data_IF_191762196784
#
_entry.id   IF_191762196784
#
_cell.length_a   1.000
_cell.length_b   1.000
_cell.length_c   1.000
_cell.angle_alpha   90.00
_cell.angle_beta   90.00
_cell.angle_gamma   90.00
#
_symmetry.space_group_name_H-M   'P 1'
#
loop_
_entity.id
_entity.type
_entity.pdbx_description
1 polymer ?
#
# COMPACT_ATOMS: atom_id res chain seq x y z
N UNK A 1 -1.07 9.46 10.21
CA UNK A 1 -0.52 8.61 11.31
C UNK A 1 1.04 8.47 10.25
N UNK A 2 1.81 8.30 11.63
CA UNK A 2 3.79 8.32 11.00
C UNK A 2 3.93 6.49 11.78
N UNK A 3 4.88 6.06 11.15
CA UNK A 3 5.49 4.56 11.39
C UNK A 3 5.45 4.36 13.20
N UNK A 4 6.06 5.64 13.48
CA UNK A 4 5.98 5.53 14.99
C UNK A 4 5.19 5.51 15.58
N UNK A 5 3.81 6.44 15.43
CA UNK A 5 2.55 6.52 15.57
C UNK A 5 1.57 5.02 15.22
N UNK A 6 2.20 3.94 14.44
CA UNK A 6 1.79 2.41 13.84
C UNK A 6 2.27 1.81 15.29
N UNK A 7 3.10 2.23 15.70
CA UNK A 7 4.20 1.03 16.50
C UNK A 7 3.44 1.24 18.16
N UNK A 8 3.16 2.57 18.24
CA UNK A 8 2.29 3.22 19.30
C UNK A 8 0.96 2.67 18.98
N UNK A 9 0.27 2.29 18.49
CA UNK A 9 -1.17 1.89 18.08
C UNK A 9 -0.97 0.26 18.46
N UNK A 10 -0.01 -0.66 17.83
CA UNK A 10 0.08 -1.58 17.81
C UNK A 10 0.16 -2.27 19.75
N UNK A 11 1.30 -1.91 20.36
CA UNK A 11 1.70 -1.85 21.24
C UNK A 11 0.44 -1.11 22.51
N UNK A 12 -0.49 -0.18 22.31
CA UNK A 12 -1.56 -0.42 22.84
C UNK A 12 -3.00 -1.50 22.35
N UNK A 13 -2.73 -1.74 21.48
CA UNK A 13 -3.69 -3.05 20.96
C UNK A 13 -3.20 -4.50 21.92
N UNK A 14 -1.93 -4.92 22.03
CA UNK A 14 -1.03 -5.56 22.28
C UNK A 14 -0.28 -5.75 23.79
N UNK A 15 -0.65 -5.22 25.06
CA UNK A 15 0.26 -4.14 25.51
C UNK A 15 1.28 -5.80 26.45
N UNK A 16 0.89 -6.59 25.88
CA UNK A 16 2.03 -7.69 26.36
C UNK A 16 3.65 -7.19 25.26
N UNK A 17 3.28 -7.27 24.36
CA UNK A 17 4.17 -7.03 23.75
C UNK A 17 4.94 -5.51 24.34
N UNK A 18 6.63 -5.68 24.69
CA UNK A 18 7.54 -4.20 24.43
C UNK A 18 6.95 -3.49 23.62
N UNK A 19 7.23 -2.26 23.61
CA UNK A 19 7.88 -1.42 22.10
C UNK A 19 8.52 -1.75 21.07
N UNK A 20 9.73 -2.27 21.70
CA UNK A 20 10.71 -2.71 20.79
C UNK A 20 10.50 -3.91 20.14
N UNK A 21 9.76 -5.04 20.34
CA UNK A 21 8.87 -6.15 19.65
C UNK A 21 7.89 -5.72 18.61
N UNK A 22 7.08 -4.72 19.06
CA UNK A 22 6.39 -3.56 18.22
C UNK A 22 7.20 -3.62 16.95
N UNK A 23 8.12 -2.72 17.03
CA UNK A 23 8.85 -2.10 16.01
C UNK A 23 9.68 -3.38 15.11
N UNK A 24 9.93 -4.18 16.05
CA UNK A 24 10.56 -5.76 14.98
C UNK A 24 9.14 -6.35 14.01
N UNK A 25 8.31 -6.05 14.64
CA UNK A 25 7.21 -6.73 14.04
C UNK A 25 6.54 -6.40 12.90
N UNK A 26 6.61 -5.05 13.15
CA UNK A 26 6.24 -3.48 11.90
C UNK A 26 7.39 -3.45 11.04
N UNK A 27 8.46 -3.94 11.36
CA UNK A 27 9.46 -3.86 10.16
C UNK A 27 9.55 -4.78 9.54
N UNK A 28 9.09 -5.67 9.70
CA UNK A 28 9.26 -7.31 9.50
C UNK A 28 8.27 -7.48 8.21
N UNK A 29 6.62 -6.41 8.59
CA UNK A 29 6.09 -6.41 7.84
C UNK A 29 6.30 -5.68 6.53
N UNK A 30 6.75 -4.70 6.86
CA UNK A 30 7.20 -3.72 5.45
C UNK A 30 8.01 -4.63 4.64
N UNK A 31 9.92 -5.17 5.48
CA UNK A 31 10.14 -5.76 4.96
C UNK A 31 10.06 -6.26 3.94
N UNK A 32 8.54 -7.79 4.13
CA UNK A 32 7.87 -8.05 3.60
C UNK A 32 7.57 -7.84 2.48
N UNK A 33 6.78 -7.29 2.42
CA UNK A 33 6.07 -6.04 1.23
C UNK A 33 6.97 -5.78 0.25
N UNK A 34 8.12 -5.23 1.08
CA UNK A 34 8.96 -4.78 0.05
C UNK A 34 9.97 -5.57 -0.77
N UNK A 35 9.87 -7.27 -0.36
CA UNK A 35 10.76 -8.04 -1.30
C UNK A 35 9.91 -8.47 -1.43
N UNK A 36 8.59 -8.96 -1.42
CA UNK A 36 7.47 -8.99 -2.62
C UNK A 36 7.29 -8.05 -3.46
N UNK A 37 7.18 -6.72 -3.36
CA UNK A 37 6.96 -5.98 -4.53
C UNK A 37 7.88 -6.15 -5.44
N UNK A 38 9.59 -5.91 -5.03
CA UNK A 38 10.71 -6.12 -5.42
C UNK A 38 10.99 -7.44 -6.45
N UNK A 39 10.23 -8.41 -5.97
CA UNK A 39 10.25 -9.89 -6.82
C UNK A 39 9.39 -10.19 -7.66
N UNK A 40 7.96 -8.47 -8.02
CA UNK A 40 7.04 -8.55 -8.70
C UNK A 40 5.52 -9.04 -8.28
N UNK A 41 5.89 -9.54 -7.59
CA UNK A 41 4.85 -10.70 -6.99
C UNK A 41 3.33 -9.34 -6.17
N UNK A 42 1.84 -9.75 -6.40
CA UNK A 42 0.97 -9.23 -5.77
C UNK A 42 1.00 -9.49 -4.30
N UNK A 43 0.52 -8.56 -3.76
CA UNK A 43 -0.04 -8.61 -2.53
C UNK A 43 -1.07 -8.39 -1.96
N UNK A 44 -2.16 -9.03 -1.57
CA UNK A 44 -3.36 -8.99 -1.60
C UNK A 44 -3.58 -8.89 -0.03
N UNK A 45 -4.74 -7.98 0.63
CA UNK A 45 -4.63 -7.71 1.83
C UNK A 45 -6.45 -8.00 1.97
N UNK A 46 -7.32 -8.80 2.44
CA UNK A 46 -8.52 -8.90 2.45
C UNK A 46 -9.17 -7.36 2.60
N UNK A 47 -10.14 -6.94 2.08
CA UNK A 47 -11.05 -6.06 2.60
C UNK A 47 -10.42 -4.54 2.46
N UNK A 48 -9.17 -4.44 2.74
CA UNK A 48 -7.75 -3.82 2.70
C UNK A 48 -7.54 -3.04 1.40
N UNK A 49 -7.17 -4.20 0.66
CA UNK A 49 -6.83 -3.59 -1.19
C UNK A 49 -5.57 -4.78 -1.28
N UNK A 50 -4.75 -4.21 -2.41
CA UNK A 50 -3.67 -5.16 -2.95
C UNK A 50 -2.31 -4.05 -3.89
N UNK A 51 -1.31 -4.78 -3.26
CA UNK A 51 -0.10 -4.00 -3.79
C UNK A 51 0.05 -4.93 -5.37
N UNK A 52 0.13 -4.08 -5.77
CA UNK A 52 0.54 -4.96 -7.26
C UNK A 52 1.90 -3.78 -8.44
N UNK A 53 2.65 -4.97 -8.96
CA UNK A 53 3.74 -3.90 -9.44
C UNK A 53 2.85 -3.58 -10.91
N UNK A 54 2.96 -2.21 -10.89
CA UNK A 54 3.05 -1.85 -12.79
C UNK A 54 4.08 -1.55 -14.12
N UNK A 55 4.10 -2.67 -15.29
CA UNK A 55 4.73 -1.24 -15.94
C UNK A 55 4.46 -0.67 -16.58
N UNK A 56 5.03 0.59 -16.74
CA UNK A 56 4.88 2.20 -17.14
C UNK A 56 5.51 1.80 -18.36
N UNK A 57 4.83 1.93 -19.81
CA UNK A 57 5.75 2.45 -20.97
C UNK A 57 6.66 3.53 -21.24
N UNK A 58 7.18 3.33 -22.08
CA UNK A 58 8.30 4.58 -22.21
C UNK A 58 7.32 5.64 -23.07
N UNK A 59 7.89 6.93 -22.54
CA UNK A 59 6.91 8.01 -23.72
C UNK A 59 7.49 9.45 -23.11
N UNK A 60 6.99 10.15 -24.54
CA UNK A 60 7.29 11.65 -24.30
C UNK A 60 6.64 12.33 -23.02
N UNK A 61 7.19 13.39 -22.71
CA UNK A 61 6.69 14.38 -20.91
C UNK A 61 7.04 15.68 -21.43
N UNK A 62 6.58 16.22 -21.09
CA UNK A 62 7.04 17.90 -20.74
C UNK A 62 7.46 18.65 -19.40
N UNK A 63 8.61 19.26 -19.46
CA UNK A 63 9.08 19.92 -18.37
C UNK A 63 8.15 20.72 -18.38
N UNK A 64 7.44 20.71 -16.89
CA UNK A 64 6.54 21.29 -16.35
C UNK A 64 6.68 23.09 -16.19
N UNK A 65 8.42 23.11 -16.06
CA UNK A 65 8.87 24.37 -15.83
C UNK A 65 9.75 25.19 -17.27
N UNK A 66 9.88 24.20 -18.44
CA UNK A 66 9.97 24.89 -19.57
C UNK A 66 8.96 24.81 -20.87
N UNK A 67 8.34 23.63 -20.77
CA UNK A 67 7.62 23.56 -21.67
C UNK A 67 8.25 22.31 -22.83
N UNK A 68 9.82 22.04 -22.54
CA UNK A 68 10.23 20.61 -23.25
C UNK A 68 10.12 19.47 -23.55
N UNK A 69 10.12 19.14 -24.52
CA UNK A 69 9.75 17.57 -24.64
C UNK A 69 10.95 17.03 -23.72
N UNK A 70 10.35 16.25 -23.39
CA UNK A 70 11.25 15.45 -22.31
C UNK A 70 11.35 13.75 -22.20
N UNK A 71 12.06 12.89 -22.47
CA UNK A 71 11.97 11.62 -22.70
C UNK A 71 11.41 10.46 -20.97
N UNK A 72 10.73 9.90 -20.90
CA UNK A 72 10.24 9.10 -19.88
C UNK A 72 10.37 7.82 -19.98
N UNK A 73 11.52 7.19 -19.67
CA UNK A 73 11.93 6.10 -19.37
C UNK A 73 11.05 4.90 -19.03
N UNK A 74 10.79 3.95 -19.39
CA UNK A 74 9.99 2.78 -19.27
C UNK A 74 10.52 2.43 -17.85
N UNK A 75 9.52 2.30 -16.75
CA UNK A 75 9.60 1.43 -15.14
C UNK A 75 8.79 1.09 -14.97
N UNK A 76 8.83 0.07 -13.56
CA UNK A 76 7.88 -0.66 -12.79
C UNK A 76 7.83 0.08 -11.64
N UNK A 77 6.71 0.43 -11.05
CA UNK A 77 6.38 1.40 -10.12
C UNK A 77 4.86 0.29 -9.07
N UNK A 78 5.26 0.24 -7.97
CA UNK A 78 4.19 -0.10 -7.03
C UNK A 78 3.30 0.35 -6.85
N UNK A 79 1.60 -0.10 -6.91
CA UNK A 79 0.54 0.39 -7.25
C UNK A 79 -0.21 -0.10 -6.69
N UNK A 80 -1.25 0.84 -5.58
CA UNK A 80 -2.31 0.37 -4.31
C UNK A 80 -3.95 0.42 -4.97
N UNK A 81 -4.10 -0.80 -5.11
CA UNK A 81 -5.93 -0.95 -5.55
C UNK A 81 -6.17 -1.18 -4.29
N UNK A 82 -7.00 -0.23 -3.97
CA UNK A 82 -8.17 0.24 -2.62
C UNK A 82 -9.38 -0.93 -2.79
N UNK A 83 -9.52 -1.65 -1.66
CA UNK A 83 -10.56 -2.50 -1.73
C UNK A 83 -11.95 -1.69 -1.46
N UNK A 84 -12.75 -2.54 -1.77
CA UNK A 84 -14.10 -2.08 -1.59
C UNK A 84 -14.74 -1.99 -0.46
N UNK A 85 -14.19 -2.62 0.79
CA UNK A 85 -14.54 -2.50 2.20
C UNK A 85 -13.86 -1.28 2.93
N UNK A 86 -12.73 -0.95 2.65
CA UNK A 86 -11.69 0.63 2.65
C UNK A 86 -12.61 1.85 2.07
N UNK A 87 -12.55 1.33 0.96
CA UNK A 87 -13.12 3.03 0.15
C UNK A 87 -14.49 3.23 0.62
N UNK A 88 -15.25 1.83 1.46
CA UNK A 88 -16.59 2.20 1.84
C UNK A 88 -16.52 2.98 3.33
N UNK A 89 -15.86 1.95 3.62
CA UNK A 89 -15.27 2.84 5.11
C UNK A 89 -14.90 4.28 5.61
N UNK A 90 -13.89 4.94 3.89
CA UNK A 90 -13.65 6.29 4.13
C UNK A 90 -15.06 7.01 3.57
N UNK A 91 -15.53 6.31 3.06
CA UNK A 91 -16.88 7.39 3.01
C UNK A 91 -18.05 7.00 3.10
N UNK A 92 -17.90 6.51 5.00
CA UNK A 92 -18.62 6.48 5.93
C UNK A 92 -19.73 5.97 5.81
N UNK A 93 -20.09 4.33 4.64
CA UNK A 93 -20.61 3.62 3.85
C UNK A 93 -20.98 2.10 5.19
N UNK A 94 -21.51 1.89 5.49
CA UNK A 94 -21.51 0.58 5.79
C UNK A 94 -20.88 -0.20 4.52
N UNK A 95 -20.11 -1.58 5.17
CA UNK A 95 -19.60 -2.61 4.35
C UNK A 95 -20.62 -3.59 5.25
N UNK A 96 -20.46 -4.74 4.59
CA UNK A 96 -21.30 -6.19 5.11
C UNK A 96 -20.47 -7.49 4.15
N UNK A 97 -20.00 -7.93 5.31
CA UNK A 97 -19.32 -9.35 4.53
C UNK A 97 -19.90 -10.27 3.41
N UNK A 98 -21.64 -9.83 3.64
CA UNK A 98 -22.66 -10.20 2.24
C UNK A 98 -22.07 -9.56 0.34
N UNK A 99 -21.34 -8.21 0.76
CA UNK A 99 -20.94 -7.20 -0.40
C UNK A 99 -19.66 -7.83 -0.63
N UNK A 100 -18.84 -8.74 0.05
CA UNK A 100 -17.37 -9.47 -0.83
C UNK A 100 -17.65 -11.03 -1.78
N UNK A 101 -18.89 -11.71 -1.92
CA UNK A 101 -19.39 -12.08 -2.84
C UNK A 101 -20.39 -11.55 -4.20
N UNK A 102 -19.62 -10.20 -4.45
CA UNK A 102 -21.16 -10.47 -5.51
C UNK A 102 -19.47 -9.91 -6.62
N UNK A 103 -19.83 -10.53 -7.84
CA UNK A 103 -18.44 -10.89 -8.58
C UNK A 103 -18.08 -9.95 -9.52
#
# INVERSE_FOLDING_TARGET
MTKRGLIDEVVKHFPRFSRREAEVMVNAVFDSLTAALTRGERIEIRGFGSFVVKHRQAREGRNPKTGALVDVHAKRVPFFKVGKELRLRVDGKPWTPADSDEP
#
